data_IF_290217425844
#
_entry.id   IF_290217425844
#
_cell.length_a   1.000
_cell.length_b   1.000
_cell.length_c   1.000
_cell.angle_alpha   90.00
_cell.angle_beta   90.00
_cell.angle_gamma   90.00
#
_symmetry.space_group_name_H-M   'P 1'
#
loop_
_entity.id
_entity.type
_entity.pdbx_description
1 polymer ?
#
# COMPACT_ATOMS: atom_id res chain seq x y z
N UNK A 1 -8.37 -21.07 -13.13
CA UNK A 1 -9.13 -19.91 -12.41
C UNK A 1 -8.99 -19.90 -10.87
N UNK A 2 -7.77 -19.46 -10.58
CA UNK A 2 -7.50 -18.56 -9.26
C UNK A 2 -8.37 -17.73 -9.51
N UNK A 3 -9.09 -17.29 -8.11
CA UNK A 3 -9.46 -15.97 -7.79
C UNK A 3 -9.44 -14.82 -7.66
N UNK A 4 -8.80 -13.85 -8.26
CA UNK A 4 -8.06 -12.31 -8.53
C UNK A 4 -8.57 -11.93 -6.93
N UNK A 5 -10.06 -11.89 -6.52
CA UNK A 5 -10.39 -11.50 -4.87
C UNK A 5 -8.92 -12.14 -3.84
N UNK A 6 -8.97 -13.38 -4.20
CA UNK A 6 -7.73 -14.11 -2.82
C UNK A 6 -6.92 -13.49 -2.71
N UNK A 7 -5.87 -12.97 -4.08
CA UNK A 7 -4.39 -12.07 -3.77
C UNK A 7 -5.02 -10.31 -3.76
N UNK A 8 -5.61 -10.04 -4.30
CA UNK A 8 -6.10 -8.75 -5.07
C UNK A 8 -6.77 -7.71 -3.59
N UNK A 9 -7.54 -8.45 -3.19
CA UNK A 9 -8.73 -8.02 -1.98
C UNK A 9 -7.57 -7.77 -0.79
N UNK A 10 -6.90 -8.92 -0.27
CA UNK A 10 -5.69 -8.76 0.81
C UNK A 10 -4.89 -7.48 0.66
N UNK A 11 -4.30 -7.11 -0.58
CA UNK A 11 -3.38 -6.58 -0.88
C UNK A 11 -3.65 -5.25 -1.12
N UNK A 12 -4.71 -4.64 -1.27
CA UNK A 12 -5.66 -3.42 -1.16
C UNK A 12 -5.74 -3.32 -0.02
N UNK A 13 -6.27 -4.19 0.89
CA UNK A 13 -6.96 -3.75 2.08
C UNK A 13 -5.44 -3.43 3.15
N UNK A 14 -4.27 -4.51 2.90
CA UNK A 14 -3.43 -3.71 3.69
C UNK A 14 -2.54 -2.80 3.14
N UNK A 15 -2.60 -2.67 1.87
CA UNK A 15 -1.66 -1.45 1.14
C UNK A 15 -2.64 -0.18 1.73
N UNK A 16 -3.80 -0.18 1.68
CA UNK A 16 -4.76 0.87 2.36
C UNK A 16 -4.25 1.58 4.09
N UNK A 17 -4.57 0.48 4.61
CA UNK A 17 -4.07 0.40 6.08
C UNK A 17 -2.71 0.87 6.31
N UNK A 18 -1.53 0.68 5.53
CA UNK A 18 -0.45 1.50 5.42
C UNK A 18 -0.75 2.48 5.58
N UNK A 19 -1.29 2.96 4.12
CA UNK A 19 -1.08 4.39 3.90
C UNK A 19 -1.44 5.14 4.43
N UNK A 20 -2.68 4.44 5.64
CA UNK A 20 -3.40 5.75 6.24
C UNK A 20 -2.29 5.86 7.45
N UNK A 21 -2.00 4.66 8.51
CA UNK A 21 -1.11 4.50 9.89
C UNK A 21 -0.33 5.80 9.22
N UNK A 22 0.68 5.41 8.02
CA UNK A 22 1.51 6.51 7.96
C UNK A 22 1.76 7.50 7.29
N UNK A 23 0.81 8.08 6.59
CA UNK A 23 -0.21 9.49 6.76
C UNK A 23 -0.22 9.96 7.84
N UNK A 24 -1.04 9.33 8.37
CA UNK A 24 -1.24 10.11 10.09
C UNK A 24 -0.11 10.19 10.54
N UNK A 25 0.88 9.95 10.80
CA UNK A 25 2.39 9.76 11.66
C UNK A 25 2.81 10.98 10.91
N UNK A 26 3.24 10.65 9.38
CA UNK A 26 3.37 12.35 9.30
C UNK A 26 2.91 13.30 9.16
N UNK A 27 1.85 13.62 9.09
CA UNK A 27 0.80 14.67 8.94
C UNK A 27 0.60 15.62 10.38
N UNK A 28 1.43 14.40 11.47
CA UNK A 28 1.93 15.36 13.01
C UNK A 28 3.06 15.62 13.44
N UNK A 29 3.82 15.04 12.09
CA UNK A 29 4.98 15.35 12.68
C UNK A 29 6.06 16.22 11.66
N UNK A 30 6.30 17.32 12.05
CA UNK A 30 7.18 18.49 11.58
C UNK A 30 8.61 18.01 11.46
N UNK A 31 9.14 17.71 10.12
CA UNK A 31 10.29 16.90 10.02
C UNK A 31 10.95 15.62 10.07
N UNK A 32 9.38 14.86 9.91
CA UNK A 32 9.71 13.75 9.98
C UNK A 32 10.57 12.76 8.99
N UNK A 33 11.40 13.52 7.83
CA UNK A 33 12.19 13.08 7.51
C UNK A 33 13.89 13.32 8.76
N UNK A 34 14.20 13.98 9.67
CA UNK A 34 15.16 13.91 9.96
C UNK A 34 15.40 12.78 11.21
N UNK A 35 14.19 12.35 11.84
CA UNK A 35 14.03 11.37 12.72
C UNK A 35 14.23 9.45 11.96
N UNK A 36 14.43 8.64 12.12
CA UNK A 36 14.35 7.48 11.95
C UNK A 36 12.97 6.81 12.13
N UNK A 37 12.34 7.30 12.60
CA UNK A 37 10.75 6.97 12.56
C UNK A 37 9.87 7.45 11.75
N UNK A 38 10.30 8.64 11.37
CA UNK A 38 9.55 9.07 10.40
C UNK A 38 9.88 8.97 9.10
N UNK A 39 11.55 8.36 8.56
CA UNK A 39 11.78 8.11 7.88
C UNK A 39 10.76 6.60 7.67
N UNK A 40 10.87 5.77 8.11
CA UNK A 40 10.41 4.61 8.40
C UNK A 40 9.00 4.43 8.04
N UNK A 41 8.14 5.71 8.26
CA UNK A 41 6.55 6.24 8.06
C UNK A 41 6.59 6.58 6.39
N UNK A 42 7.86 7.28 6.05
CA UNK A 42 7.67 7.69 4.57
C UNK A 42 8.12 6.23 3.92
N UNK A 43 8.85 5.36 4.13
CA UNK A 43 9.15 4.02 3.56
C UNK A 43 7.33 3.39 3.75
N UNK A 44 6.79 3.02 4.92
CA UNK A 44 5.25 3.00 4.85
C UNK A 44 4.72 3.19 3.93
N UNK A 45 4.38 4.46 3.80
CA UNK A 45 4.04 5.28 2.59
C UNK A 45 3.68 4.81 1.65
N UNK A 46 5.03 4.74 1.15
CA UNK A 46 5.01 4.27 -0.25
C UNK A 46 4.76 3.01 -0.57
N UNK A 47 5.11 2.15 0.06
CA UNK A 47 5.29 0.66 0.30
C UNK A 47 3.65 0.51 0.05
N UNK A 48 2.89 0.95 1.46
CA UNK A 48 1.14 0.77 1.44
C UNK A 48 1.29 1.31 0.11
N UNK A 49 1.13 2.70 -0.56
CA UNK A 49 0.78 3.07 -2.02
C UNK A 49 1.12 2.22 -3.16
N UNK A 50 2.22 2.01 -3.18
CA UNK A 50 2.70 0.42 -4.19
C UNK A 50 1.54 -0.99 -3.95
N UNK A 51 1.39 -1.28 -2.86
CA UNK A 51 0.54 -2.70 -2.57
C UNK A 51 -1.08 -2.39 -2.85
N UNK A 52 -1.34 -1.29 -2.36
CA UNK A 52 -2.57 -0.65 -2.95
C UNK A 52 -2.68 -0.30 -4.45
N UNK A 53 -2.12 -0.15 -5.58
CA UNK A 53 -2.45 0.05 -6.17
C UNK A 53 -2.09 -1.03 -7.08
N UNK A 54 -1.01 -2.35 -6.57
CA UNK A 54 -1.34 -3.87 -6.99
C UNK A 54 -2.26 -4.35 -6.69
N UNK A 55 -3.21 -4.33 -5.39
CA UNK A 55 -4.37 -4.74 -5.25
C UNK A 55 -5.72 -4.10 -6.28
N UNK A 56 -5.60 -2.96 -6.50
CA UNK A 56 -6.39 -2.58 -7.52
C UNK A 56 -6.31 -3.26 -8.95
N UNK A 57 -4.72 -3.23 -9.31
CA UNK A 57 -4.15 -4.16 -10.56
C UNK A 57 -4.79 -5.55 -10.55
N UNK A 58 -4.44 -6.02 -9.58
CA UNK A 58 -4.88 -7.86 -9.41
C UNK A 58 -6.85 -7.74 -9.62
N UNK A 59 -7.11 -6.74 -8.67
CA UNK A 59 -8.86 -7.12 -8.88
C UNK A 59 -9.76 -6.76 -9.88
N UNK A 60 -9.00 -5.39 -11.01
CA UNK A 60 -9.20 -5.35 -12.35
C UNK A 60 -9.00 -6.25 -13.10
N UNK A 61 -7.86 -7.08 -12.99
CA UNK A 61 -6.84 -7.75 -13.91
C UNK A 61 -6.41 -7.00 -15.16
N UNK A 62 -5.63 -6.65 -14.95
CA UNK A 62 -4.93 -5.47 -15.69
C UNK A 62 -3.64 -6.10 -16.07
N UNK A 63 -3.24 -6.63 -17.43
CA UNK A 63 -2.43 -6.99 -17.75
C UNK A 63 -1.61 -8.22 -17.13
N UNK A 64 -0.10 -8.14 -16.90
CA UNK A 64 0.67 -9.04 -16.23
C UNK A 64 -0.10 -9.75 -15.15
N UNK A 65 -0.83 -9.10 -14.15
CA UNK A 65 -2.33 -9.31 -13.20
C UNK A 65 -3.07 -9.77 -13.10
N UNK A 66 -3.62 -10.36 -14.95
CA UNK A 66 -4.51 -10.96 -15.14
C UNK A 66 -4.17 -12.19 -14.68
N UNK A 67 -5.10 -13.37 -13.77
CA UNK A 67 -4.77 -14.52 -13.52
C UNK A 67 -6.29 -15.65 -14.15
N UNK A 68 -5.67 -16.38 -14.96
CA UNK A 68 -6.21 -17.46 -15.74
C UNK A 68 -6.70 -18.30 -14.93
#
# INVERSE_FOLDING_TARGET
MENPRAIGLPALVLGVLTVGSSASELLGASAAWTSPGGVGNIAGLIGGLALTLIGVAVLQQWGEFAID
#
